data_IF_358002057883
#
_entry.id   IF_358002057883
#
_cell.length_a   1.000
_cell.length_b   1.000
_cell.length_c   1.000
_cell.angle_alpha   90.00
_cell.angle_beta   90.00
_cell.angle_gamma   90.00
#
_symmetry.space_group_name_H-M   'P 1'
#
loop_
_entity.id
_entity.type
_entity.pdbx_description
1 polymer ?
#
# COMPACT_ATOMS: atom_id res chain seq x y z
N UNK A 1 -28.82 4.92 5.28
CA UNK A 1 -27.31 5.09 5.74
C UNK A 1 -26.42 4.93 4.83
N UNK A 2 -26.41 4.12 4.07
CA UNK A 2 -25.15 3.82 3.13
C UNK A 2 -24.44 4.60 2.12
N UNK A 3 -24.90 5.97 1.98
CA UNK A 3 -23.69 7.10 1.37
C UNK A 3 -23.04 7.62 1.94
N UNK A 4 -23.35 7.67 3.31
CA UNK A 4 -21.82 8.21 4.14
C UNK A 4 -21.12 7.69 4.22
N UNK A 5 -21.08 6.34 4.30
CA UNK A 5 -19.94 5.19 4.62
C UNK A 5 -19.21 5.34 3.15
N UNK A 6 -19.70 5.23 2.22
CA UNK A 6 -19.15 4.92 0.89
C UNK A 6 -18.78 6.06 0.49
N UNK A 7 -18.72 7.57 1.04
CA UNK A 7 -18.16 9.08 0.53
C UNK A 7 -16.98 8.90 1.46
N UNK A 8 -17.03 8.70 2.92
CA UNK A 8 -15.99 8.51 3.67
C UNK A 8 -14.78 7.35 2.53
N UNK A 9 -15.32 6.13 2.74
CA UNK A 9 -14.12 5.59 1.69
C UNK A 9 -13.56 5.80 0.80
N UNK A 10 -14.31 6.72 -0.18
CA UNK A 10 -14.17 7.20 -2.02
C UNK A 10 -12.94 8.34 -1.22
N UNK A 11 -13.20 9.31 0.17
CA UNK A 11 -12.41 10.49 0.42
C UNK A 11 -11.12 9.63 1.19
N UNK A 12 -11.12 8.87 1.53
CA UNK A 12 -9.57 8.52 1.65
C UNK A 12 -9.09 7.29 0.65
N UNK A 13 -9.53 6.92 0.06
CA UNK A 13 -8.87 6.13 -1.10
C UNK A 13 -8.43 7.51 -2.28
N UNK A 14 -8.93 8.88 -2.33
CA UNK A 14 -9.19 10.02 -3.12
C UNK A 14 -7.30 10.36 -1.96
N UNK A 15 -7.01 10.70 -1.00
CA UNK A 15 -6.12 11.11 -0.49
C UNK A 15 -5.42 9.68 -0.37
N UNK A 16 -5.63 8.71 -0.17
CA UNK A 16 -4.36 7.86 -0.35
C UNK A 16 -3.34 7.94 -2.13
N UNK A 17 -4.33 8.25 -2.59
CA UNK A 17 -4.35 8.30 -4.34
C UNK A 17 -2.91 9.85 -4.22
N UNK A 18 -3.72 10.69 -3.73
CA UNK A 18 -2.55 12.16 -3.40
C UNK A 18 -1.69 11.71 -2.42
N UNK A 19 -1.45 11.58 -1.30
CA UNK A 19 -0.20 11.21 -0.50
C UNK A 19 0.71 9.94 -1.70
N UNK A 20 0.45 8.87 -2.55
CA UNK A 20 0.78 8.53 -3.34
C UNK A 20 1.73 9.03 -4.38
N UNK A 21 1.06 10.33 -5.03
CA UNK A 21 1.80 11.35 -5.58
C UNK A 21 2.77 12.17 -4.73
N UNK A 22 2.47 12.19 -3.35
CA UNK A 22 3.93 12.74 -2.66
C UNK A 22 4.66 12.08 -2.59
N UNK A 23 5.06 10.97 -2.22
CA UNK A 23 5.94 10.17 -1.90
C UNK A 23 6.63 10.25 -3.24
N UNK A 24 8.07 10.43 -2.97
CA UNK A 24 9.18 11.11 -4.02
C UNK A 24 9.37 9.75 -4.95
N UNK A 25 8.75 10.06 -5.93
CA UNK A 25 8.93 8.21 -7.04
C UNK A 25 10.94 8.37 -6.95
N UNK A 26 11.47 8.88 -7.30
CA UNK A 26 12.84 8.63 -6.94
C UNK A 26 13.69 7.93 -6.05
N UNK A 27 12.74 7.59 -4.66
CA UNK A 27 13.28 6.98 -4.12
C UNK A 27 12.51 6.00 -4.08
N UNK A 28 11.34 5.54 -4.57
CA UNK A 28 10.91 4.13 -4.82
C UNK A 28 11.25 3.64 -5.97
N UNK A 29 11.59 4.33 -6.67
CA UNK A 29 12.51 3.54 -8.37
C UNK A 29 13.23 2.50 -7.85
N UNK A 30 14.14 2.30 -6.76
CA UNK A 30 15.01 1.22 -6.89
C UNK A 30 14.45 0.12 -6.69
N UNK A 31 13.08 0.48 -4.71
CA UNK A 31 12.43 -0.31 -4.34
C UNK A 31 11.56 -0.95 -5.64
N UNK A 32 10.86 -0.32 -6.30
CA UNK A 32 10.03 -0.80 -7.14
C UNK A 32 11.00 -1.63 -8.90
N UNK A 33 11.90 -0.95 -9.21
CA UNK A 33 12.53 -2.25 -9.79
C UNK A 33 13.15 -2.98 -9.49
N UNK A 34 13.82 -3.08 -8.15
CA UNK A 34 13.86 -4.38 -7.55
C UNK A 34 12.59 -5.92 -8.07
N UNK A 35 11.69 -4.88 -6.83
CA UNK A 35 10.29 -5.58 -6.97
C UNK A 35 9.84 -6.18 -8.19
N UNK A 36 9.98 -5.53 -9.07
CA UNK A 36 9.65 -5.94 -10.63
C UNK A 36 10.36 -7.00 -11.18
N UNK A 37 11.73 -6.76 -10.86
CA UNK A 37 12.75 -8.12 -11.40
C UNK A 37 12.47 -9.21 -10.91
N UNK A 38 12.04 -8.95 -9.44
CA UNK A 38 11.84 -10.42 -8.47
C UNK A 38 10.54 -11.27 -8.74
N UNK A 39 9.48 -10.08 -8.65
CA UNK A 39 7.73 -10.51 -9.39
C UNK A 39 8.40 -10.74 -10.56
N UNK A 40 8.75 -10.86 -11.35
CA UNK A 40 8.66 -11.77 -12.96
C UNK A 40 9.47 -13.09 -12.96
N UNK A 41 9.65 -13.41 -11.85
CA UNK A 41 10.06 -14.69 -11.28
C UNK A 41 9.40 -15.74 -10.80
N UNK A 42 8.39 -15.47 -9.70
CA UNK A 42 8.36 -15.96 -9.09
C UNK A 42 6.35 -16.05 -8.73
N UNK A 43 5.40 -17.32 -8.57
CA UNK A 43 4.68 -17.35 -8.18
C UNK A 43 3.88 -16.33 -7.41
N UNK A 44 2.51 -16.31 -7.84
CA UNK A 44 1.65 -15.19 -6.89
C UNK A 44 1.63 -14.74 -5.57
N UNK A 45 1.80 -16.33 -4.48
CA UNK A 45 1.92 -16.04 -3.24
C UNK A 45 3.06 -15.64 -2.81
N UNK A 46 4.48 -15.89 -3.83
CA UNK A 46 5.40 -15.26 -3.22
C UNK A 46 5.26 -13.88 -3.68
N UNK A 47 4.95 -12.96 -4.47
CA UNK A 47 4.67 -11.72 -4.97
C UNK A 47 4.06 -11.05 -3.44
N UNK A 48 3.08 -12.02 -2.80
CA UNK A 48 2.09 -10.93 -2.01
C UNK A 48 3.43 -10.70 -0.56
N UNK A 49 4.20 -11.96 -0.40
CA UNK A 49 5.52 -11.83 0.60
C UNK A 49 6.45 -10.61 0.14
N UNK A 50 7.01 -10.75 -1.20
CA UNK A 50 7.58 -9.93 -1.73
C UNK A 50 7.49 -8.50 -1.60
N UNK A 51 5.53 -8.28 -1.63
CA UNK A 51 5.45 -6.81 -1.15
C UNK A 51 5.42 -6.37 -0.33
N UNK A 52 5.05 -7.75 0.67
CA UNK A 52 5.21 -6.65 2.32
C UNK A 52 5.84 -6.32 2.81
N UNK A 53 7.01 -7.45 2.25
CA UNK A 53 8.61 -7.27 3.05
C UNK A 53 9.31 -5.63 2.28
N UNK A 54 8.51 -5.92 0.99
CA UNK A 54 9.08 -4.16 0.59
C UNK A 54 8.40 -3.01 0.66
N UNK A 55 7.33 -3.08 0.98
CA UNK A 55 6.38 -1.96 2.22
C UNK A 55 7.20 -1.88 3.81
N UNK A 56 7.41 -3.24 4.26
CA UNK A 56 8.04 -2.82 5.25
C UNK A 56 9.59 -2.29 5.65
N UNK A 57 10.50 -2.44 4.55
CA UNK A 57 12.00 -2.14 4.58
C UNK A 57 11.73 -0.78 4.04
N UNK A 58 10.65 -0.50 3.00
CA UNK A 58 10.57 0.80 2.58
C UNK A 58 10.23 1.89 4.05
N UNK A 59 9.56 1.28 4.76
CA UNK A 59 8.91 1.77 5.96
C UNK A 59 9.63 2.05 7.23
N UNK A 60 10.99 0.86 7.68
CA UNK A 60 12.35 0.81 8.60
C UNK A 60 13.20 1.77 7.78
N UNK A 61 12.93 2.35 6.41
CA UNK A 61 14.34 3.12 6.33
C UNK A 61 13.95 4.62 5.99
N UNK A 62 12.24 4.94 5.88
CA UNK A 62 11.88 5.91 5.27
C UNK A 62 11.01 7.12 6.71
N UNK A 63 11.20 5.71 8.00
CA UNK A 63 10.54 5.94 9.21
C UNK A 63 11.14 6.26 10.44
N UNK A 64 12.72 5.80 10.48
CA UNK A 64 13.47 5.81 11.34
C UNK A 64 13.29 3.92 12.60
N UNK A 65 12.32 3.67 11.85
CA UNK A 65 11.46 2.03 12.42
C UNK A 65 10.56 2.75 13.33
N UNK A 66 9.73 3.59 12.82
CA UNK A 66 8.32 4.08 13.78
C UNK A 66 7.24 3.64 12.65
N UNK A 67 7.00 2.27 12.40
CA UNK A 67 5.86 1.86 11.32
C UNK A 67 4.78 2.05 12.07
N UNK A 68 4.22 2.98 12.40
CA UNK A 68 2.89 3.80 12.30
C UNK A 68 1.91 3.39 11.29
N UNK A 69 0.59 2.55 11.67
CA UNK A 69 0.09 1.86 10.33
C UNK A 69 -0.64 3.02 9.31
N UNK A 70 -0.47 4.20 9.78
CA UNK A 70 -0.61 5.20 8.59
C UNK A 70 0.37 5.13 7.52
N UNK A 71 1.96 5.30 7.95
CA UNK A 71 2.97 4.87 6.99
C UNK A 71 3.03 3.47 5.97
N UNK A 72 2.35 2.65 6.83
CA UNK A 72 2.54 1.67 6.16
C UNK A 72 1.47 1.56 4.58
N UNK A 73 0.01 2.06 5.15
CA UNK A 73 -0.66 2.17 4.46
C UNK A 73 -0.20 3.67 3.08
N UNK A 74 0.04 4.65 3.50
CA UNK A 74 0.87 5.60 2.39
C UNK A 74 1.72 4.36 2.09
N UNK A 75 2.58 3.69 2.34
CA UNK A 75 3.69 3.11 1.00
C UNK A 75 3.03 2.11 0.48
N UNK A 76 2.36 1.26 0.87
CA UNK A 76 1.24 0.30 0.61
C UNK A 76 0.75 1.53 -0.94
N UNK A 77 0.05 2.03 -0.59
CA UNK A 77 -0.39 2.83 -1.68
C UNK A 77 0.49 3.53 -2.82
N UNK A 78 1.47 3.83 -2.46
CA UNK A 78 2.66 4.90 -3.52
C UNK A 78 3.13 3.79 -4.14
N UNK A 79 3.71 2.45 -3.62
CA UNK A 79 4.43 1.05 -3.89
C UNK A 79 3.22 0.42 -5.10
N UNK A 80 2.15 0.72 -4.55
CA UNK A 80 1.57 -0.58 -5.87
C UNK A 80 1.02 0.49 -7.12
N UNK A 81 1.02 1.86 -7.01
CA UNK A 81 0.36 3.09 -7.89
C UNK A 81 1.25 2.85 -8.71
N UNK A 82 3.08 2.56 -8.22
CA UNK A 82 4.07 3.04 -9.20
C UNK A 82 4.51 1.85 -9.38
N UNK A 83 4.10 0.54 -8.80
CA UNK A 83 4.36 -0.73 -9.70
C UNK A 83 3.37 -1.15 -11.15
N UNK A 84 1.62 -0.40 -11.13
CA UNK A 84 0.92 -0.51 -11.58
C UNK A 84 1.01 0.53 -12.99
N UNK A 85 1.68 1.34 -12.38
CA UNK A 85 1.94 3.01 -13.61
C UNK A 85 3.22 2.23 -14.68
N UNK A 86 4.26 1.40 -14.21
CA UNK A 86 5.27 0.95 -15.38
C UNK A 86 4.91 -0.29 -15.25
N UNK A 87 3.96 -1.12 -15.18
CA UNK A 87 3.68 -2.37 -15.14
C UNK A 87 2.12 -2.67 -15.28
N UNK A 88 1.46 -2.35 -16.05
CA UNK A 88 0.34 -2.31 -15.94
C UNK A 88 -0.25 -4.02 -15.73
N UNK A 89 0.10 -4.80 -16.38
CA UNK A 89 0.23 -6.50 -16.66
C UNK A 89 0.09 -6.84 -14.74
N UNK A 90 0.81 -6.66 -14.08
CA UNK A 90 0.48 -6.56 -12.64
C UNK A 90 -0.67 -6.21 -11.62
N UNK A 91 -1.14 -5.48 -12.29
CA UNK A 91 -2.37 -4.76 -11.93
C UNK A 91 -3.45 -5.85 -10.54
N UNK A 92 -4.00 -6.75 -11.28
CA UNK A 92 -4.35 -7.76 -10.09
C UNK A 92 -3.51 -8.75 -8.96
N UNK A 93 -2.44 -8.53 -9.50
CA UNK A 93 -1.38 -9.35 -8.80
C UNK A 93 -0.93 -8.01 -7.58
N UNK A 94 -0.70 -6.55 -7.59
CA UNK A 94 -0.56 -6.03 -7.24
C UNK A 94 -1.77 -5.59 -5.76
N UNK A 95 -2.98 -5.55 -6.85
CA UNK A 95 -4.49 -5.61 -5.96
C UNK A 95 -4.68 -6.55 -4.85
N UNK A 96 -4.26 -7.96 -5.08
CA UNK A 96 -4.24 -9.08 -4.22
C UNK A 96 -3.61 -8.99 -3.37
N UNK A 97 -2.19 -8.49 -3.36
CA UNK A 97 -0.84 -7.97 -2.70
C UNK A 97 -1.36 -6.84 -1.44
N UNK A 98 -1.96 -5.92 -1.96
CA UNK A 98 -2.49 -4.42 -1.27
C UNK A 98 -3.56 -5.36 -0.27
N UNK A 99 -4.49 -5.79 -0.90
CA UNK A 99 -5.46 -6.86 0.17
C UNK A 99 -5.13 -7.42 1.08
N UNK A 100 -4.39 -8.39 0.60
CA UNK A 100 -3.63 -9.30 1.86
C UNK A 100 -2.96 -8.82 2.38
N UNK A 101 -1.89 -7.36 2.60
CA UNK A 101 -1.22 -6.76 3.07
C UNK A 101 -1.74 -6.07 3.97
N UNK A 102 -2.98 -4.96 3.70
CA UNK A 102 -4.04 -4.42 4.58
C UNK A 102 -4.64 -5.11 5.38
N UNK A 103 -4.78 -6.49 4.59
CA UNK A 103 -5.92 -7.15 6.19
C UNK A 103 -4.70 -7.78 6.80
N UNK A 104 -4.04 -8.36 6.73
CA UNK A 104 -3.10 -9.21 7.48
C UNK A 104 -2.31 -8.04 8.56
N UNK A 105 -1.86 -7.00 8.10
CA UNK A 105 -1.24 -6.17 8.85
C UNK A 105 -1.45 -4.87 9.43
N UNK A 106 -3.06 -4.39 8.95
CA UNK A 106 -3.53 -3.21 9.63
C UNK A 106 -5.01 -3.37 9.78
N UNK A 107 -5.53 -4.75 9.87
CA UNK A 107 -6.81 -5.35 10.23
C UNK A 107 -7.14 -5.11 11.45
N UNK A 108 -6.52 -5.28 12.62
CA UNK A 108 -6.92 -4.63 14.38
C UNK A 108 -6.74 -3.32 14.03
N UNK A 109 -5.93 -2.33 13.51
CA UNK A 109 -5.59 -0.92 13.59
C UNK A 109 -7.13 -0.36 12.94
N UNK A 110 -7.61 -1.11 11.51
CA UNK A 110 -8.85 -0.27 11.25
C UNK A 110 -10.11 -0.71 12.37
N UNK A 111 -9.97 -2.47 12.88
CA UNK A 111 -10.88 -2.64 13.84
C UNK A 111 -11.25 -1.50 14.98
N UNK A 112 -10.37 -1.28 15.62
CA UNK A 112 -9.77 -0.48 16.76
C UNK A 112 -10.72 0.88 16.33
N UNK A 113 -10.68 1.36 15.11
CA UNK A 113 -11.16 2.67 14.70
C UNK A 113 -12.99 2.39 13.67
N UNK A 114 -13.08 1.15 14.26
CA UNK A 114 -14.80 0.72 13.57
C UNK A 114 -14.59 0.74 12.08
N UNK A 115 -13.47 0.73 11.88
CA UNK A 115 -13.54 0.61 9.99
C UNK A 115 -13.23 1.74 9.25
N UNK A 116 -13.11 1.28 7.84
CA UNK A 116 -12.06 2.05 6.72
C UNK A 116 -12.99 3.92 7.11
N UNK A 117 -14.26 3.82 6.97
CA UNK A 117 -15.08 5.08 7.29
C UNK A 117 -14.18 6.05 8.19
N UNK A 118 -13.68 5.51 9.35
CA UNK A 118 -12.81 6.26 10.75
C UNK A 118 -11.70 6.67 10.09
N UNK A 119 -10.66 5.83 9.40
CA UNK A 119 -9.86 6.31 9.33
C UNK A 119 -9.41 7.11 8.75
N UNK A 120 -8.39 8.27 9.63
CA UNK A 120 -7.63 8.86 8.88
C UNK A 120 -6.73 9.22 8.97
N UNK A 121 -5.77 9.79 7.89
CA UNK A 121 -4.27 9.90 7.60
C UNK A 121 -3.66 11.43 7.55
N UNK A 122 -3.01 11.57 8.18
CA UNK A 122 -2.60 12.88 8.23
C UNK A 122 -1.01 13.01 7.48
#
# INVERSE_FOLDING_TARGET
>A
MEGKDAEAIKSLALHLRELGDLINREHLDSFTTEFQKLAAQQATDQVCMLFSNTVDQICQERFNGLAVEQNLLKVTASLGKQIVAEKPDLFEMIKASMQSFMTTRLGSWVAARKGWKNVNIE
#
